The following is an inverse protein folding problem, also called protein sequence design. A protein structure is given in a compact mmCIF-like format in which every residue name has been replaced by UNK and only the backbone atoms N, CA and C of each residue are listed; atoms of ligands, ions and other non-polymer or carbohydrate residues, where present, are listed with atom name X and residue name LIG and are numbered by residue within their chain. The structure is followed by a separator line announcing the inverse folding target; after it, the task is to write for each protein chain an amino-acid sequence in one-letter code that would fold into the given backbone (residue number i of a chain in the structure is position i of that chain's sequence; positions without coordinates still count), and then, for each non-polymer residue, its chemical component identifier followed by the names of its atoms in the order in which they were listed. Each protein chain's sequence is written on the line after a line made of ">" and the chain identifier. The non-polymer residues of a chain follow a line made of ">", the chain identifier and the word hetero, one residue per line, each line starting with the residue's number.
data_IF_668096247481
#
_entry.id   IF_668096247481
#
_cell.length_a   1.000
_cell.length_b   1.000
_cell.length_c   1.000
_cell.angle_alpha   90.00
_cell.angle_beta   90.00
_cell.angle_gamma   90.00
#
_symmetry.space_group_name_H-M   'P 1'
#
loop_
_entity.id
_entity.type
_entity.pdbx_description
1 polymer ?
#
# COMPACT_ATOMS: atom_id res chain seq x y z
N UNK A 1 -14.40 31.89 70.61
CA UNK A 1 -14.49 30.76 70.29
C UNK A 1 -15.14 30.23 68.96
N UNK A 2 -14.11 29.90 68.14
CA UNK A 2 -13.57 29.24 68.04
C UNK A 2 -14.41 27.66 67.11
N UNK A 3 -14.19 27.68 65.93
CA UNK A 3 -12.66 26.87 65.19
C UNK A 3 -13.22 27.17 63.67
N UNK A 4 -11.73 27.15 63.07
CA UNK A 4 -11.51 26.77 61.58
C UNK A 4 -10.69 25.70 61.60
N UNK A 5 -11.04 24.53 60.81
CA UNK A 5 -10.35 23.62 60.00
C UNK A 5 -9.48 23.70 59.26
N UNK A 6 -8.31 23.33 59.68
CA UNK A 6 -7.25 23.21 58.70
C UNK A 6 -7.05 21.67 58.31
N UNK A 7 -6.55 21.42 57.11
CA UNK A 7 -6.57 20.75 56.74
C UNK A 7 -4.65 20.61 56.39
N UNK A 8 -4.41 19.20 57.46
CA UNK A 8 -2.92 19.45 57.54
C UNK A 8 -2.31 17.24 57.08
N UNK A 9 -2.88 17.37 55.52
CA UNK A 9 -1.93 16.25 55.10
C UNK A 9 -0.30 16.19 55.13
N UNK A 10 0.02 15.54 55.95
CA UNK A 10 1.89 15.62 56.17
C UNK A 10 2.33 15.07 54.76
N UNK A 11 3.42 15.65 54.52
CA UNK A 11 4.36 15.52 53.89
C UNK A 11 4.81 14.02 53.02
N UNK A 12 5.11 13.70 54.50
CA UNK A 12 5.61 12.21 54.21
C UNK A 12 4.68 11.20 53.70
N UNK A 13 3.28 11.60 54.14
CA UNK A 13 2.31 10.55 53.07
C UNK A 13 2.25 10.54 51.93
N UNK A 14 2.63 11.99 51.04
CA UNK A 14 2.46 12.10 49.74
C UNK A 14 4.16 11.16 49.46
N UNK A 15 4.93 11.70 49.65
CA UNK A 15 6.39 11.04 49.34
C UNK A 15 6.42 9.31 49.42
N UNK A 16 5.56 8.91 50.67
CA UNK A 16 5.50 7.44 50.58
C UNK A 16 4.35 6.76 49.45
N UNK A 17 3.30 7.45 49.40
CA UNK A 17 2.16 7.23 48.18
C UNK A 17 3.37 7.81 46.51
N UNK A 18 3.66 8.48 46.75
CA UNK A 18 4.46 8.21 45.19
C UNK A 18 5.26 7.39 45.11
N UNK A 19 6.06 6.73 45.73
CA UNK A 19 7.15 5.69 45.83
C UNK A 19 6.11 4.42 45.28
N UNK A 20 5.35 3.79 45.63
CA UNK A 20 4.83 3.22 46.02
C UNK A 20 3.92 3.25 44.30
N UNK A 21 3.60 4.43 44.16
CA UNK A 21 2.97 4.62 42.41
C UNK A 21 3.81 3.59 41.45
N UNK A 22 5.34 4.33 41.63
CA UNK A 22 6.22 4.49 40.64
C UNK A 22 6.56 2.52 40.74
N UNK A 23 7.11 2.28 41.36
CA UNK A 23 7.04 0.79 41.82
C UNK A 23 6.04 -0.30 41.13
N UNK A 24 4.92 0.22 41.40
CA UNK A 24 3.34 -0.14 40.71
C UNK A 24 3.80 -0.51 39.34
N UNK A 25 3.96 0.95 38.76
CA UNK A 25 3.97 1.10 37.15
C UNK A 25 5.13 0.93 36.52
N UNK A 26 6.69 0.33 37.12
CA UNK A 26 7.69 -0.77 36.50
C UNK A 26 7.37 -1.80 36.82
N UNK A 27 6.46 -2.51 37.70
CA UNK A 27 5.96 -3.82 37.88
C UNK A 27 4.96 -3.85 36.61
N UNK A 28 4.16 -3.28 36.48
CA UNK A 28 3.21 -3.34 35.46
C UNK A 28 4.14 -3.13 33.70
N UNK A 29 5.00 -2.83 33.83
CA UNK A 29 5.71 -2.40 32.39
C UNK A 29 6.69 -3.71 32.40
N UNK A 30 7.42 -4.44 33.20
CA UNK A 30 7.85 -5.57 33.47
C UNK A 30 6.88 -6.55 32.30
N UNK A 31 5.66 -6.98 32.79
CA UNK A 31 4.74 -7.74 32.56
C UNK A 31 4.37 -7.43 31.12
N UNK A 32 3.92 -6.63 30.78
CA UNK A 32 3.65 -6.41 29.78
C UNK A 32 5.09 -6.39 28.71
N UNK A 33 6.27 -6.20 28.71
CA UNK A 33 6.98 -6.62 28.24
C UNK A 33 7.49 -7.94 27.38
N UNK A 34 7.52 -8.94 29.35
CA UNK A 34 6.96 -9.98 29.63
C UNK A 34 5.69 -10.74 28.20
N UNK A 35 4.98 -10.50 28.06
CA UNK A 35 3.38 -10.73 27.48
C UNK A 35 4.06 -10.71 26.03
N UNK A 36 4.60 -9.37 25.58
CA UNK A 36 4.72 -9.06 24.00
C UNK A 36 6.10 -9.76 23.65
N UNK A 37 7.27 -10.28 24.73
CA UNK A 37 8.04 -11.12 23.88
C UNK A 37 7.15 -12.79 23.85
N UNK A 38 6.80 -12.84 24.93
CA UNK A 38 5.72 -14.20 24.17
C UNK A 38 4.99 -14.39 23.24
N UNK A 39 4.23 -13.05 22.83
CA UNK A 39 3.34 -13.27 21.36
C UNK A 39 4.26 -13.21 20.09
N UNK A 40 5.65 -12.82 20.12
CA UNK A 40 6.53 -12.75 19.46
C UNK A 40 7.18 -14.13 19.11
N UNK A 41 7.50 -14.71 20.25
CA UNK A 41 7.75 -16.59 19.85
C UNK A 41 6.98 -17.10 19.29
N UNK A 42 5.51 -17.03 19.65
CA UNK A 42 4.44 -18.00 19.44
C UNK A 42 4.19 -17.24 18.05
N UNK A 43 3.90 -16.05 17.37
CA UNK A 43 4.25 -16.06 15.78
C UNK A 43 5.33 -16.37 15.49
N UNK A 44 6.53 -16.36 15.58
CA UNK A 44 7.73 -17.31 14.88
C UNK A 44 7.99 -18.84 14.64
N UNK A 45 7.01 -19.28 15.83
CA UNK A 45 6.67 -20.93 15.77
C UNK A 45 5.49 -21.13 14.73
N UNK A 46 4.21 -20.04 15.39
CA UNK A 46 3.56 -20.21 13.89
C UNK A 46 3.83 -19.98 12.44
N UNK A 47 4.59 -19.17 11.92
CA UNK A 47 5.79 -18.87 10.78
C UNK A 47 5.98 -20.19 10.43
N UNK A 48 6.89 -21.15 11.19
CA UNK A 48 7.95 -22.10 10.65
C UNK A 48 7.13 -23.26 10.80
N UNK A 49 5.95 -22.89 11.08
CA UNK A 49 4.60 -24.32 10.85
C UNK A 49 4.29 -24.43 9.35
N UNK A 50 4.19 -23.34 9.16
CA UNK A 50 3.37 -23.15 7.55
C UNK A 50 4.25 -23.20 6.47
N UNK A 51 5.50 -22.76 7.20
CA UNK A 51 6.40 -23.10 5.56
C UNK A 51 6.71 -24.49 5.32
N UNK A 52 6.81 -25.47 6.91
CA UNK A 52 7.03 -26.69 6.36
C UNK A 52 5.69 -27.41 5.89
N UNK A 53 4.41 -27.06 6.20
CA UNK A 53 3.36 -27.21 5.46
C UNK A 53 3.52 -27.13 3.92
N UNK A 54 4.04 -25.82 3.46
CA UNK A 54 4.00 -25.43 1.75
C UNK A 54 5.00 -26.44 1.17
N UNK A 55 6.11 -26.53 2.20
CA UNK A 55 6.71 -27.60 0.99
C UNK A 55 6.28 -29.04 1.00
N UNK A 56 5.54 -29.74 2.06
CA UNK A 56 5.08 -30.68 1.91
C UNK A 56 3.98 -30.79 0.53
N UNK A 57 3.49 -29.93 0.09
CA UNK A 57 2.35 -29.53 -0.77
C UNK A 57 3.03 -29.50 -2.14
N UNK A 58 4.06 -28.58 -1.92
CA UNK A 58 4.86 -28.37 -3.38
C UNK A 58 5.00 -30.17 -3.93
N UNK A 59 5.94 -30.40 -2.98
CA UNK A 59 6.61 -32.30 -3.31
C UNK A 59 5.33 -32.60 -3.53
N UNK A 60 4.14 -33.33 -3.40
CA UNK A 60 3.31 -33.74 -3.75
C UNK A 60 2.80 -33.73 -5.24
N UNK A 61 2.82 -32.17 -5.49
CA UNK A 61 2.34 -31.71 -7.38
C UNK A 61 3.69 -32.17 -7.87
N UNK A 62 4.57 -32.91 -7.80
CA UNK A 62 6.12 -32.54 -8.49
C UNK A 62 6.16 -33.93 -8.92
N UNK A 63 5.32 -34.95 -8.14
CA UNK A 63 5.62 -36.72 -8.14
C UNK A 63 4.43 -36.72 -9.07
N UNK A 64 3.45 -36.22 -9.04
CA UNK A 64 1.81 -36.62 -9.69
C UNK A 64 1.98 -36.57 -11.55
N UNK A 65 3.11 -35.32 -11.59
CA UNK A 65 3.33 -34.57 -13.36
C UNK A 65 4.33 -35.91 -13.88
N UNK A 66 5.13 -36.71 -13.14
CA UNK A 66 6.46 -37.76 -14.25
C UNK A 66 5.69 -38.78 -14.08
N UNK A 67 4.45 -39.16 -13.92
CA UNK A 67 3.85 -40.50 -14.25
C UNK A 67 2.59 -40.64 -15.81
N UNK A 68 2.68 -39.82 -16.46
CA UNK A 68 2.31 -39.66 -17.87
C UNK A 68 2.97 -39.10 -18.92
N UNK A 69 3.76 -40.18 -19.46
CA UNK A 69 4.31 -40.27 -20.83
C UNK A 69 5.53 -41.55 -20.76
N UNK A 70 4.74 -42.39 -21.26
CA UNK A 70 5.02 -44.09 -21.65
C UNK A 70 5.53 -43.89 -23.31
N UNK A 71 6.58 -44.27 -23.89
CA UNK A 71 6.84 -45.10 -24.79
C UNK A 71 7.51 -44.81 -26.09
N UNK A 72 8.53 -45.54 -26.47
CA UNK A 72 8.95 -45.81 -28.04
C UNK A 72 10.20 -44.95 -28.18
N UNK A 73 10.86 -45.24 -28.42
CA UNK A 73 11.78 -47.02 -29.34
C UNK A 73 13.35 -47.10 -29.05
N UNK A 74 13.71 -48.15 -29.60
CA UNK A 74 15.14 -48.80 -29.70
C UNK A 74 16.13 -48.01 -30.16
N UNK A 75 17.53 -48.31 -29.50
CA UNK A 75 18.75 -49.12 -30.02
C UNK A 75 19.42 -48.21 -31.07
N UNK A 76 21.01 -48.38 -30.69
CA UNK A 76 22.04 -47.72 -32.23
C UNK A 76 23.33 -46.88 -31.05
N UNK A 77 24.38 -48.28 -31.55
CA UNK A 77 25.78 -47.94 -31.22
C UNK A 77 26.80 -46.94 -31.43
N UNK A 78 27.58 -46.58 -31.03
CA UNK A 78 29.05 -46.43 -31.66
C UNK A 78 29.53 -44.97 -32.19
N UNK A 79 30.74 -44.80 -31.90
CA UNK A 79 32.17 -43.92 -32.11
C UNK A 79 32.08 -42.46 -32.49
N UNK A 80 32.74 -41.79 -31.83
CA UNK A 80 34.20 -40.86 -32.30
C UNK A 80 34.21 -39.70 -33.68
N UNK A 81 34.77 -38.83 -33.13
CA UNK A 81 35.68 -38.01 -33.53
C UNK A 81 35.32 -36.71 -34.75
N UNK A 82 35.58 -35.54 -34.49
CA UNK A 82 36.86 -34.58 -35.11
C UNK A 82 36.15 -34.01 -36.54
N UNK A 83 35.93 -32.97 -36.97
CA UNK A 83 36.79 -32.04 -37.34
C UNK A 83 36.28 -30.81 -37.81
N UNK A 84 37.12 -29.76 -38.48
CA UNK A 84 36.32 -28.16 -38.66
C UNK A 84 36.77 -27.49 -39.99
N UNK A 85 35.97 -27.15 -40.38
CA UNK A 85 36.29 -25.74 -41.37
C UNK A 85 35.27 -25.91 -42.35
N UNK A 86 34.88 -24.41 -43.11
CA UNK A 86 34.25 -23.57 -43.48
C UNK A 86 33.48 -23.44 -44.69
N UNK A 87 33.02 -22.83 -44.83
CA UNK A 87 32.64 -21.88 -46.20
C UNK A 87 31.52 -21.25 -46.50
N UNK A 88 31.34 -19.69 -46.78
CA UNK A 88 30.88 -18.97 -47.83
C UNK A 88 29.63 -18.41 -47.71
N UNK A 89 29.15 -17.42 -47.69
CA UNK A 89 28.00 -16.58 -47.85
C UNK A 89 26.48 -16.63 -48.90
N UNK A 90 26.12 -16.83 -48.36
CA UNK A 90 24.74 -16.00 -49.94
C UNK A 90 23.45 -15.26 -49.00
N UNK A 91 23.32 -13.91 -49.25
CA UNK A 91 22.35 -13.27 -48.50
C UNK A 91 20.32 -13.75 -49.04
N UNK A 92 19.52 -14.28 -47.83
CA UNK A 92 18.41 -14.06 -48.23
C UNK A 92 17.88 -12.72 -47.42
N UNK A 93 16.90 -12.04 -47.93
CA UNK A 93 16.53 -10.82 -47.20
C UNK A 93 15.60 -11.49 -45.75
N UNK A 94 16.23 -10.86 -44.65
CA UNK A 94 15.36 -10.60 -43.73
C UNK A 94 14.02 -10.32 -43.82
N UNK A 95 12.92 -10.72 -44.30
CA UNK A 95 11.63 -10.06 -44.70
C UNK A 95 11.17 -9.79 -42.77
N UNK A 96 11.08 -8.47 -42.44
CA UNK A 96 10.77 -8.04 -41.40
C UNK A 96 9.39 -8.16 -41.04
N UNK A 97 9.15 -9.72 -40.45
CA UNK A 97 8.01 -9.89 -40.24
C UNK A 97 7.82 -9.42 -38.48
N UNK A 98 7.94 -8.24 -38.31
CA UNK A 98 6.72 -7.48 -37.24
C UNK A 98 5.52 -7.75 -37.02
N UNK A 99 5.52 -9.07 -36.24
CA UNK A 99 4.32 -9.47 -35.41
C UNK A 99 4.40 -8.57 -34.11
N UNK A 100 3.88 -7.19 -34.45
CA UNK A 100 3.55 -6.48 -33.46
C UNK A 100 2.78 -7.29 -32.71
N UNK A 101 2.76 -7.86 -31.40
CA UNK A 101 2.32 -8.34 -30.77
C UNK A 101 1.29 -7.30 -30.25
N UNK A 102 -0.05 -7.36 -30.05
CA UNK A 102 -0.76 -6.41 -29.59
C UNK A 102 -0.64 -5.69 -28.06
N UNK A 103 0.33 -4.70 -28.37
CA UNK A 103 0.78 -3.61 -26.58
C UNK A 103 -1.19 -3.67 -26.27
N UNK A 104 -1.07 -4.39 -25.17
CA UNK A 104 -2.27 -3.91 -24.39
C UNK A 104 -2.41 -2.80 -23.82
N UNK A 105 -3.16 -1.74 -24.07
CA UNK A 105 -2.86 -0.41 -24.18
C UNK A 105 -3.52 -0.30 -22.23
N UNK A 106 -2.69 0.65 -21.70
CA UNK A 106 -2.26 0.88 -20.51
C UNK A 106 -3.93 1.58 -20.07
N UNK A 107 -4.57 0.94 -18.91
CA UNK A 107 -6.43 0.86 -18.70
C UNK A 107 -6.78 2.89 -18.53
N UNK A 108 -7.45 3.70 -19.68
CA UNK A 108 -7.04 4.90 -19.88
C UNK A 108 -8.41 5.45 -18.44
N UNK A 109 -6.93 6.21 -17.33
CA UNK A 109 -8.02 6.58 -16.08
C UNK A 109 -9.01 7.66 -16.73
N UNK A 110 -9.83 8.23 -16.43
CA UNK A 110 -10.44 9.28 -16.38
C UNK A 110 -9.83 10.76 -15.90
N UNK A 111 -10.06 11.76 -16.61
CA UNK A 111 -9.97 13.13 -16.39
C UNK A 111 -9.76 13.74 -15.37
N UNK A 112 -9.16 14.79 -14.80
CA UNK A 112 -9.58 15.29 -13.12
C UNK A 112 -10.04 16.56 -13.81
N UNK A 113 -11.47 16.86 -12.99
CA UNK A 113 -11.47 18.51 -12.92
C UNK A 113 -11.01 19.63 -13.43
N UNK A 114 -11.36 20.55 -14.04
CA UNK A 114 -10.96 21.42 -14.23
C UNK A 114 -10.78 22.94 -13.36
N UNK A 115 -9.89 23.07 -12.28
CA UNK A 115 -10.81 23.65 -11.39
C UNK A 115 -9.91 24.58 -11.13
N UNK A 116 -8.26 24.32 -11.50
CA UNK A 116 -7.37 25.45 -11.31
C UNK A 116 -5.51 25.22 -11.03
N UNK A 117 -4.71 26.22 -11.18
CA UNK A 117 -3.75 25.90 -11.24
C UNK A 117 -2.84 25.20 -9.93
N UNK A 118 -1.49 24.59 -10.35
CA UNK A 118 -0.76 24.14 -9.38
C UNK A 118 -0.65 24.80 -8.13
N UNK A 119 -0.36 24.33 -7.03
CA UNK A 119 -0.33 24.82 -5.46
C UNK A 119 0.41 23.73 -4.80
N UNK A 120 1.59 24.33 -4.62
CA UNK A 120 2.67 23.49 -3.59
C UNK A 120 3.00 22.15 -4.02
N UNK A 121 3.54 21.40 -3.20
CA UNK A 121 4.21 20.09 -3.31
C UNK A 121 3.17 19.30 -3.43
N UNK A 122 2.20 19.28 -1.96
CA UNK A 122 1.55 18.67 -1.61
C UNK A 122 0.07 18.99 -2.68
N UNK A 123 -0.47 20.38 -3.33
CA UNK A 123 -1.72 20.69 -3.48
C UNK A 123 -2.21 21.37 -2.37
N UNK A 124 -3.32 22.11 -2.70
CA UNK A 124 -4.02 22.78 -2.04
C UNK A 124 -4.49 21.74 -1.05
N UNK A 125 -4.69 21.48 0.13
CA UNK A 125 -5.51 21.10 1.13
C UNK A 125 -6.66 21.47 1.49
N UNK A 126 -7.79 20.65 2.09
CA UNK A 126 -8.90 21.24 2.75
C UNK A 126 -9.14 20.13 4.14
N UNK A 127 -8.03 20.97 5.54
CA UNK A 127 -8.24 19.86 6.67
C UNK A 127 -9.65 19.98 7.35
N UNK A 128 -10.19 18.29 7.87
CA UNK A 128 -11.44 18.56 8.30
C UNK A 128 -10.72 17.52 9.82
N UNK A 129 -11.58 17.84 10.56
CA UNK A 129 -11.11 17.02 12.07
C UNK A 129 -11.70 16.06 12.34
N UNK A 130 -11.42 15.70 13.77
CA UNK A 130 -11.84 14.16 13.63
C UNK A 130 -13.68 14.35 14.39
N UNK A 131 -14.48 13.50 13.63
CA UNK A 131 -15.78 13.40 13.95
C UNK A 131 -16.78 14.73 12.63
N UNK A 132 -15.88 15.59 12.24
CA UNK A 132 -16.63 16.80 11.69
C UNK A 132 -17.08 15.82 9.90
N UNK A 133 -17.91 16.68 9.84
CA UNK A 133 -19.10 16.01 8.31
C UNK A 133 -18.03 15.96 6.78
N UNK A 134 -18.39 15.61 6.31
CA UNK A 134 -17.65 16.06 4.79
C UNK A 134 -17.92 17.51 4.47
N UNK A 135 -16.68 17.82 3.96
CA UNK A 135 -16.62 19.75 3.94
C UNK A 135 -17.23 19.70 2.21
N UNK A 136 -18.43 19.01 2.10
CA UNK A 136 -19.29 18.99 0.75
C UNK A 136 -19.29 20.75 -0.43
N UNK A 137 -18.95 22.10 0.75
CA UNK A 137 -18.49 23.21 -0.17
C UNK A 137 -17.38 23.33 -0.58
N UNK A 138 -16.45 22.86 0.38
CA UNK A 138 -14.97 22.80 -0.29
C UNK A 138 -14.22 22.11 -1.20
N UNK A 139 -15.06 21.13 -1.44
CA UNK A 139 -14.62 19.98 -1.74
C UNK A 139 -14.13 19.72 -3.19
N UNK A 140 -15.22 21.31 -3.79
CA UNK A 140 -14.95 21.55 -5.44
C UNK A 140 -15.88 20.30 -5.90
N UNK A 141 -15.81 19.81 -7.22
CA UNK A 141 -16.18 19.12 -7.92
C UNK A 141 -16.19 17.74 -8.08
N UNK A 142 -16.95 16.89 -8.33
CA UNK A 142 -16.86 15.46 -8.00
C UNK A 142 -15.89 14.96 -8.63
N UNK A 143 -14.48 14.38 -7.68
CA UNK A 143 -13.95 13.21 -8.95
C UNK A 143 -14.28 12.54 -9.57
N UNK A 144 -13.52 12.07 -10.93
CA UNK A 144 -13.79 11.17 -11.81
C UNK A 144 -14.05 9.40 -11.21
N UNK A 145 -14.25 9.67 -10.04
CA UNK A 145 -14.03 8.20 -9.31
C UNK A 145 -15.50 7.72 -8.49
N UNK A 146 -16.23 6.70 -8.02
CA UNK A 146 -17.49 6.19 -7.89
C UNK A 146 -16.76 4.82 -6.88
N UNK A 147 -17.45 5.34 -5.59
CA UNK A 147 -17.22 3.93 -4.65
C UNK A 147 -18.04 3.65 -4.32
N UNK A 148 -19.28 2.58 -4.08
CA UNK A 148 -20.65 2.56 -3.02
C UNK A 148 -21.42 3.30 -3.64
N UNK A 149 -21.79 4.00 -4.76
CA UNK A 149 -22.43 4.63 -4.94
C UNK A 149 -22.54 6.15 -5.20
N UNK A 150 -21.39 6.50 -4.09
CA UNK A 150 -21.16 7.84 -3.73
C UNK A 150 -19.83 8.23 -4.79
N UNK A 151 -18.88 9.62 -5.13
CA UNK A 151 -18.05 10.00 -5.64
C UNK A 151 -16.76 9.64 -4.42
N UNK A 152 -15.70 9.21 -5.22
CA UNK A 152 -14.46 8.93 -4.07
C UNK A 152 -13.01 9.97 -4.08
N UNK A 153 -13.04 10.32 -3.23
CA UNK A 153 -11.89 11.84 -2.96
C UNK A 153 -11.30 11.39 -2.72
N UNK A 154 -10.03 11.69 -3.47
CA UNK A 154 -8.35 11.55 -3.03
C UNK A 154 -8.09 12.56 -1.06
N UNK A 155 -7.34 12.10 -0.71
CA UNK A 155 -6.34 12.65 0.42
C UNK A 155 -5.96 12.02 1.34
N UNK A 156 -5.13 12.53 2.46
CA UNK A 156 -4.35 12.16 3.38
C UNK A 156 -4.88 11.90 4.56
N UNK A 157 -4.84 11.27 5.46
CA UNK A 157 -5.03 11.07 6.90
C UNK A 157 -4.41 10.49 7.57
N UNK A 158 -4.15 11.40 9.23
CA UNK A 158 -3.36 11.63 10.21
C UNK A 158 -3.87 10.13 10.74
N UNK A 159 -2.30 9.24 10.89
CA UNK A 159 -2.20 8.08 11.63
C UNK A 159 -1.09 8.18 13.02
N UNK A 160 -1.73 8.83 14.14
CA UNK A 160 -1.00 9.38 15.23
C UNK A 160 0.47 10.13 14.68
N UNK A 161 1.42 10.41 15.54
CA UNK A 161 1.70 11.53 15.05
C UNK A 161 3.37 11.33 14.33
N UNK A 162 3.22 9.93 13.61
CA UNK A 162 4.03 9.65 13.14
C UNK A 162 4.23 9.36 11.38
N UNK A 163 2.62 9.32 11.15
CA UNK A 163 1.97 8.62 9.97
C UNK A 163 1.23 9.52 9.19
N UNK A 164 0.95 10.02 7.71
CA UNK A 164 0.09 10.56 6.91
C UNK A 164 -0.43 9.50 6.15
N UNK A 165 -1.19 8.89 5.61
CA UNK A 165 -1.47 7.73 4.42
C UNK A 165 -2.67 8.19 3.58
N UNK A 166 -2.44 8.44 2.38
CA UNK A 166 -3.16 8.34 1.20
C UNK A 166 -4.61 7.46 1.56
N UNK A 167 -5.75 8.23 1.34
CA UNK A 167 -6.83 7.08 2.01
C UNK A 167 -8.08 7.65 0.48
N UNK A 168 -8.64 7.12 0.46
CA UNK A 168 -10.09 7.43 -0.42
C UNK A 168 -11.39 7.64 0.78
N UNK A 169 -11.86 9.18 0.50
CA UNK A 169 -12.98 9.80 1.17
C UNK A 169 -13.48 9.56 0.59
N UNK A 170 -15.03 9.34 0.91
CA UNK A 170 -16.38 9.93 0.57
C UNK A 170 -17.19 10.36 1.39
N UNK A 171 -18.95 11.06 0.82
CA UNK A 171 -19.10 11.64 1.90
C UNK A 171 -19.38 11.09 2.79
N UNK A 172 -19.64 9.55 3.30
CA UNK A 172 -20.26 8.56 4.24
C UNK A 172 -19.08 8.29 5.25
N UNK A 173 -18.03 7.96 4.71
CA UNK A 173 -16.53 7.22 5.80
C UNK A 173 -15.36 7.57 4.57
N UNK A 174 -14.12 7.68 5.56
CA UNK A 174 -12.56 7.73 4.88
C UNK A 174 -12.06 6.40 5.26
N UNK A 175 -11.78 5.31 4.22
CA UNK A 175 -11.14 4.51 3.75
C UNK A 175 -9.86 4.38 3.64
N UNK A 176 -8.88 3.26 4.00
CA UNK A 176 -7.45 3.20 4.25
C UNK A 176 -6.54 2.26 4.05
N UNK A 177 -5.68 1.86 3.78
CA UNK A 177 -5.38 0.68 3.98
C UNK A 177 -3.99 0.86 5.05
N UNK A 178 -4.33 -0.28 6.09
CA UNK A 178 -3.06 -0.66 7.46
C UNK A 178 -3.31 -2.11 7.46
N UNK A 179 -1.67 -2.10 7.70
CA UNK A 179 -1.76 -3.55 7.74
C UNK A 179 -1.95 -4.99 6.65
N UNK A 180 -2.65 -4.16 6.03
CA UNK A 180 -2.59 -5.24 4.17
C UNK A 180 -4.33 -4.67 4.61
N UNK A 181 -4.52 -4.40 5.56
CA UNK A 181 -6.34 -4.38 5.39
C UNK A 181 -6.73 -3.01 5.26
N UNK A 182 -8.86 -3.02 4.93
CA UNK A 182 -9.04 -1.65 4.26
C UNK A 182 -9.37 -1.20 6.12
N UNK A 183 -9.11 -0.61 6.70
CA UNK A 183 -9.56 0.38 7.59
C UNK A 183 -10.18 1.60 7.71
N UNK A 184 -11.52 2.04 8.20
CA UNK A 184 -12.21 2.78 8.26
C UNK A 184 -11.53 3.71 9.44
N UNK A 185 -11.42 4.80 9.07
CA UNK A 185 -10.69 6.20 9.86
C UNK A 185 -11.73 7.03 9.97
N UNK A 186 -11.73 7.31 11.29
CA UNK A 186 -12.55 8.55 12.16
C UNK A 186 -11.90 9.96 12.60
N UNK A 187 -10.20 9.80 12.66
CA UNK A 187 -9.33 10.81 13.00
C UNK A 187 -9.22 11.97 11.87
N UNK A 188 -8.42 12.90 11.68
CA UNK A 188 -8.17 14.23 11.18
C UNK A 188 -7.87 13.67 9.53
N UNK A 189 -8.49 14.30 8.68
CA UNK A 189 -7.68 14.18 7.54
C UNK A 189 -7.79 15.35 6.81
N UNK A 190 -7.07 15.67 5.54
CA UNK A 190 -7.18 16.43 4.40
C UNK A 190 -7.63 16.12 3.30
N UNK A 191 -8.64 16.89 2.44
CA UNK A 191 -9.15 16.29 1.53
C UNK A 191 -7.99 17.11 0.20
N UNK A 192 -7.95 16.08 -0.77
CA UNK A 192 -7.26 16.70 -1.51
C UNK A 192 -7.98 17.13 -3.00
N UNK A 193 -8.74 18.16 -3.33
CA UNK A 193 -9.53 18.42 -4.43
C UNK A 193 -8.91 18.23 -5.74
N UNK A 194 -8.94 17.50 -6.33
CA UNK A 194 -8.51 16.92 -7.96
C UNK A 194 -8.53 18.67 -8.81
N UNK A 195 -7.45 18.79 -9.36
CA UNK A 195 -7.12 19.82 -10.22
C UNK A 195 -6.65 19.16 -11.53
N UNK A 196 -7.25 20.20 -13.02
CA UNK A 196 -6.41 20.00 -14.25
C UNK A 196 -5.05 20.08 -14.34
N UNK A 197 -4.46 20.79 -13.01
CA UNK A 197 -2.59 20.60 -13.15
C UNK A 197 -2.47 19.49 -12.46
N UNK A 198 -3.18 18.97 -12.20
CA UNK A 198 -2.81 17.29 -11.75
C UNK A 198 -3.02 16.17 -12.88
N UNK A 199 -2.45 15.49 -13.23
CA UNK A 199 -2.42 14.22 -13.72
C UNK A 199 -1.91 12.60 -13.69
N UNK A 200 -2.95 11.61 -13.74
CA UNK A 200 -2.98 10.18 -13.04
C UNK A 200 -1.61 9.99 -14.46
N UNK A 201 -0.27 9.52 -13.85
CA UNK A 201 0.57 8.75 -14.84
C UNK A 201 0.86 7.16 -14.26
N UNK A 202 0.47 6.16 -15.48
CA UNK A 202 0.92 4.73 -15.22
C UNK A 202 2.38 4.78 -14.28
N UNK A 203 2.40 3.90 -13.41
CA UNK A 203 3.37 3.38 -12.27
C UNK A 203 3.81 1.93 -11.88
N UNK A 204 4.80 1.32 -11.27
CA UNK A 204 4.91 0.01 -11.17
C UNK A 204 6.20 -0.09 -10.33
N UNK A 205 5.86 -1.09 -9.35
CA UNK A 205 7.17 -1.51 -8.53
C UNK A 205 7.27 -0.34 -7.31
N UNK A 206 6.08 0.57 -6.95
CA UNK A 206 6.17 1.55 -6.16
C UNK A 206 7.45 3.17 -6.32
N UNK A 207 7.56 2.97 -7.52
CA UNK A 207 8.55 4.01 -7.47
C UNK A 207 8.02 4.94 -8.52
N UNK A 208 8.35 6.51 -8.47
CA UNK A 208 7.77 7.11 -8.99
C UNK A 208 8.18 7.30 -10.71
N UNK A 209 7.24 7.62 -11.07
CA UNK A 209 7.54 7.27 -12.67
C UNK A 209 8.24 8.73 -13.73
N UNK A 210 8.73 7.98 -14.72
CA UNK A 210 10.52 8.56 -14.89
C UNK A 210 10.27 9.76 -15.40
N UNK A 211 10.89 11.24 -14.92
CA UNK A 211 10.66 12.39 -15.29
C UNK A 211 8.91 13.06 -14.70
N UNK A 212 8.48 12.60 -13.92
CA UNK A 212 7.35 13.40 -13.00
C UNK A 212 7.99 13.89 -11.74
N UNK A 213 6.93 14.82 -11.23
CA UNK A 213 6.63 15.29 -10.11
C UNK A 213 5.54 14.53 -9.42
N UNK A 214 5.67 14.18 -8.36
CA UNK A 214 4.38 13.50 -7.50
C UNK A 214 3.85 14.66 -6.81
N UNK A 215 2.63 14.44 -6.49
CA UNK A 215 1.76 15.42 -5.85
C UNK A 215 1.90 14.62 -4.32
N UNK A 216 2.78 14.74 -3.31
CA UNK A 216 3.09 14.02 -2.14
C UNK A 216 1.30 13.66 -1.40
N UNK A 217 1.72 12.64 -1.12
CA UNK A 217 0.64 11.60 -0.59
C UNK A 217 0.69 11.72 1.22
N UNK A 218 2.21 11.49 1.71
CA UNK A 218 2.04 11.10 2.99
C UNK A 218 3.80 10.26 3.00
N UNK A 219 3.55 9.70 4.03
CA UNK A 219 4.67 8.79 4.28
C UNK A 219 3.91 7.65 5.78
N UNK A 220 4.89 6.91 5.80
CA UNK A 220 4.91 5.74 6.61
C UNK A 220 6.24 5.34 7.25
N UNK A 221 6.59 5.58 8.77
CA UNK A 221 7.60 4.75 9.24
C UNK A 221 9.20 5.69 8.14
N UNK A 222 8.74 6.75 8.13
CA UNK A 222 9.66 7.92 7.60
C UNK A 222 10.02 7.59 5.42
N UNK A 223 8.87 6.55 4.62
CA UNK A 223 8.83 5.84 3.70
C UNK A 223 8.27 6.63 2.93
N UNK A 224 8.22 7.49 1.96
CA UNK A 224 6.96 8.45 1.45
C UNK A 224 5.96 7.26 0.84
N UNK A 225 5.05 8.16 0.49
CA UNK A 225 3.85 7.72 0.24
C UNK A 225 3.08 8.34 -0.49
N UNK A 226 2.50 7.78 -1.32
CA UNK A 226 1.85 8.14 -3.12
C UNK A 226 0.27 8.30 -3.07
N UNK A 227 -0.87 8.99 -3.50
CA UNK A 227 -1.74 8.71 -3.98
C UNK A 227 -1.71 7.89 -5.31
N UNK A 228 -2.14 6.81 -5.04
CA UNK A 228 -2.49 5.90 -6.27
C UNK A 228 -4.12 5.59 -6.54
N UNK A 229 -4.22 5.14 -7.74
CA UNK A 229 -5.44 4.75 -8.08
C UNK A 229 -5.28 3.25 -8.98
N UNK A 230 -6.16 2.29 -9.07
CA UNK A 230 -6.04 1.37 -9.72
C UNK A 230 -7.60 0.61 -9.95
N UNK A 231 -7.65 -0.02 -10.97
CA UNK A 231 -9.02 -0.60 -11.12
C UNK A 231 -9.20 -1.49 -10.50
N UNK A 232 -10.94 -1.68 -9.40
CA UNK A 232 -11.04 -2.50 -8.64
C UNK A 232 -12.42 -2.46 -9.25
N UNK A 233 -13.04 -4.08 -9.65
CA UNK A 233 -14.28 -4.60 -9.94
C UNK A 233 -15.06 -3.37 -11.14
N UNK A 234 -13.87 -2.89 -12.33
CA UNK A 234 -14.02 -2.50 -13.45
C UNK A 234 -14.07 -1.27 -13.32
N UNK A 235 -14.04 -0.81 -12.46
CA UNK A 235 -13.86 1.54 -12.23
C UNK A 235 -12.41 1.64 -11.40
N UNK A 236 -11.95 2.76 -11.60
CA UNK A 236 -11.12 3.36 -10.99
C UNK A 236 -11.29 3.65 -9.19
N UNK A 237 -10.38 3.19 -8.41
CA UNK A 237 -10.21 3.78 -6.71
C UNK A 237 -9.06 4.36 -6.45
N UNK A 238 -9.01 5.43 -5.76
CA UNK A 238 -8.19 5.76 -4.68
C UNK A 238 -7.16 4.82 -4.03
N UNK A 239 -6.11 4.86 -3.60
CA UNK A 239 -5.25 3.88 -2.30
C UNK A 239 -3.94 4.77 -2.26
N UNK A 240 -3.06 4.26 -1.72
CA UNK A 240 -1.76 4.40 -1.20
C UNK A 240 -0.61 3.75 -1.86
N UNK A 241 0.31 3.96 -2.74
CA UNK A 241 1.30 3.41 -3.50
C UNK A 241 2.88 3.86 -2.54
N UNK A 242 4.14 3.33 -2.44
CA UNK A 242 5.31 3.74 -2.52
C UNK A 242 6.33 2.53 -2.55
N UNK A 243 7.74 3.11 -2.25
CA UNK A 243 8.77 2.26 -2.67
C UNK A 243 8.89 1.30 -1.60
N UNK A 244 8.27 1.17 -0.50
CA UNK A 244 8.73 0.24 0.52
C UNK A 244 7.26 -0.40 0.63
N UNK A 245 6.15 -0.49 -0.04
CA UNK A 245 5.09 -1.13 -0.32
C UNK A 245 5.29 -1.97 -1.82
N UNK A 246 6.04 -1.42 -2.57
CA UNK A 246 6.73 -2.34 -4.12
C UNK A 246 5.63 -2.02 -4.62
N UNK A 247 5.04 -1.27 -4.67
CA UNK A 247 3.71 -1.17 -5.28
C UNK A 247 2.24 -0.47 -4.54
N UNK A 248 1.09 -0.28 -5.35
CA UNK A 248 -0.16 0.16 -5.15
C UNK A 248 -1.18 -0.68 -4.12
N UNK A 249 -1.86 -0.14 -2.61
CA UNK A 249 -2.12 -0.70 -1.90
C UNK A 249 -3.95 -0.12 -2.21
N UNK A 250 -5.09 -0.91 -2.76
CA UNK A 250 -6.41 -0.20 -2.73
C UNK A 250 -7.15 -0.45 -1.73
N UNK A 251 -8.12 0.05 -1.09
CA UNK A 251 -8.95 -0.23 -0.18
C UNK A 251 -10.03 -0.98 -0.91
N UNK A 252 -10.39 -1.99 -0.64
CA UNK A 252 -11.25 -3.02 -1.25
C UNK A 252 -12.18 -3.74 -0.77
N UNK A 253 -13.52 -3.88 -0.24
CA UNK A 253 -14.20 -5.26 0.85
C UNK A 253 -13.44 -5.46 1.71
N UNK A 254 -13.07 -4.30 2.61
CA UNK A 254 -12.96 -5.17 4.22
C UNK A 254 -10.91 -5.18 3.87
N UNK A 255 -10.50 -5.52 2.97
CA UNK A 255 -8.76 -5.69 2.16
C UNK A 255 -8.28 -4.87 1.59
N UNK A 256 -6.70 -4.66 1.60
CA UNK A 256 -6.19 -3.98 0.78
C UNK A 256 -6.22 -5.40 -0.72
N UNK A 257 -6.31 -4.79 -2.03
CA UNK A 257 -5.94 -5.18 -3.51
C UNK A 257 -4.32 -4.40 -4.25
N UNK A 258 -3.95 -5.36 -3.75
CA UNK A 258 -1.97 -5.19 -4.56
C UNK A 258 -2.16 -5.00 -5.50
N UNK A 259 -1.23 -4.50 -6.09
CA UNK A 259 -1.18 -4.09 -7.13
C UNK A 259 0.96 -3.82 -7.63
N UNK A 260 1.07 -4.56 -8.31
CA UNK A 260 2.90 -4.20 -8.58
C UNK A 260 3.13 -3.52 -10.10
N UNK A 261 2.23 -3.58 -10.51
CA UNK A 261 2.11 -2.84 -12.11
C UNK A 261 0.18 -2.65 -11.92
N UNK A 262 0.05 -1.78 -13.38
CA UNK A 262 -1.43 -1.50 -13.91
C UNK A 262 -1.97 -0.78 -12.41
N UNK A 263 -1.14 0.77 -11.76
CA UNK A 263 -2.06 1.08 -11.17
C UNK A 263 -1.33 2.64 -11.64
N UNK A 264 -1.72 3.80 -11.00
CA UNK A 264 -1.76 5.45 -11.88
C UNK A 264 -1.07 6.23 -9.91
N UNK A 265 -0.31 6.73 -10.21
CA UNK A 265 -0.05 7.70 -9.09
C UNK A 265 -0.01 9.40 -9.65
N UNK A 266 -0.56 9.62 -8.93
CA UNK A 266 -0.74 11.67 -9.16
C UNK A 266 -0.05 11.52 -9.38
N UNK A 267 0.94 12.73 -10.06
CA UNK A 267 1.93 13.60 -10.52
C UNK A 267 0.74 14.88 -10.88
N UNK A 268 1.66 15.85 -11.42
CA UNK A 268 1.39 17.18 -11.58
C UNK A 268 2.09 17.36 -13.05
N UNK A 269 1.05 17.87 -13.67
CA UNK A 269 1.05 18.20 -15.24
C UNK A 269 2.29 19.33 -14.92
N UNK A 270 3.30 18.65 -16.38
CA UNK A 270 4.34 20.18 -16.80
C UNK A 270 3.60 21.22 -17.06
#
# INVERSE_FOLDING_TARGET
>A
MGRSDSESGSESGRHERSQRREKHYKKEKERRDRDSDSDDEKKKKDFHRREHDDDQKAGSRERHRRSSNDRDDHSGEHTHKVAAKPHIATGHGYEDDSTRTPHVAFPQIPHNPATGPRTGTSGRRIPVAAGEAFPRDSAGPAPPFIWEGEPAYVGSALLGDQSVQPCRITPSKVSMVINGDEAIHSGRYDLLPLTDAMQWVPASGGAVPLGRQVVEGGFEGGSPLYHAAARVNGTFTPGKAGPAIGGAQIPANGRAKFFEDEYYVLCWKE
#
